data_IF_214261318661
#
_entry.id   IF_214261318661
#
_cell.length_a   1.000
_cell.length_b   1.000
_cell.length_c   1.000
_cell.angle_alpha   90.00
_cell.angle_beta   90.00
_cell.angle_gamma   90.00
#
_symmetry.space_group_name_H-M   'P 1'
#
loop_
_entity.id
_entity.type
_entity.pdbx_description
1 polymer ?
#
# COMPACT_ATOMS: atom_id res chain seq x y z
N UNK A 1 21.96 -10.57 -3.12
CA UNK A 1 21.12 -10.56 -2.01
C UNK A 1 20.13 -8.64 -2.53
N UNK A 2 19.46 -9.47 -2.92
CA UNK A 2 18.56 -7.62 -3.19
C UNK A 2 17.69 -6.68 -2.98
N UNK A 3 17.82 -6.64 -1.34
CA UNK A 3 17.22 -6.65 -0.54
C UNK A 3 17.41 -6.27 0.90
N UNK A 4 17.76 -5.27 1.86
CA UNK A 4 17.93 -5.25 2.82
C UNK A 4 16.99 -5.90 4.01
N UNK A 5 15.75 -6.32 3.11
CA UNK A 5 14.70 -6.84 4.27
C UNK A 5 14.25 -8.17 4.01
N UNK A 6 13.62 -8.63 4.48
CA UNK A 6 13.30 -10.12 4.25
C UNK A 6 12.46 -10.37 3.51
N UNK A 7 11.41 -9.44 3.01
CA UNK A 7 10.74 -9.73 1.95
C UNK A 7 10.83 -8.09 1.77
N UNK A 8 10.68 -7.93 0.24
CA UNK A 8 9.89 -6.76 0.08
C UNK A 8 9.44 -6.89 -1.41
N UNK A 9 8.39 -5.65 -1.36
CA UNK A 9 7.78 -5.83 -2.86
C UNK A 9 7.04 -4.29 -2.97
N UNK A 10 7.56 -3.82 -3.94
CA UNK A 10 6.19 -2.82 -4.86
C UNK A 10 5.66 -3.25 -5.79
N UNK A 11 4.34 -2.28 -5.79
CA UNK A 11 3.52 -2.31 -6.95
C UNK A 11 3.11 -0.98 -7.35
N UNK A 12 3.32 -0.95 -8.38
CA UNK A 12 2.70 0.36 -9.20
C UNK A 12 1.59 0.24 -10.24
N UNK A 13 0.78 1.22 -10.11
CA UNK A 13 -0.65 0.95 -10.61
C UNK A 13 -1.70 2.51 -11.12
N UNK A 14 -2.21 2.37 -12.13
CA UNK A 14 -2.86 3.38 -12.38
C UNK A 14 -3.90 4.24 -11.45
N UNK A 15 -4.74 5.19 -11.43
CA UNK A 15 -5.34 5.53 -9.73
C UNK A 15 -6.88 5.44 -10.59
N UNK A 16 -7.61 4.49 -11.07
CA UNK A 16 -8.72 3.93 -11.32
C UNK A 16 -9.29 3.22 -9.99
N UNK A 17 -10.68 3.42 -9.73
CA UNK A 17 -11.19 2.78 -8.70
C UNK A 17 -11.40 0.97 -8.75
N UNK A 18 -11.19 0.89 -9.98
CA UNK A 18 -11.26 -0.89 -10.00
C UNK A 18 -9.61 -1.08 -9.27
N UNK A 19 -8.45 -0.57 -9.25
CA UNK A 19 -7.45 -1.40 -8.70
C UNK A 19 -7.45 -0.98 -7.21
N UNK A 20 -8.01 -0.10 -6.64
CA UNK A 20 -8.15 -0.51 -5.07
C UNK A 20 -8.21 -1.61 -4.86
N UNK A 21 -9.16 -2.68 -5.47
CA UNK A 21 -8.96 -4.11 -5.10
C UNK A 21 -8.45 -5.09 -5.36
N UNK A 22 -7.74 -4.69 -6.33
CA UNK A 22 -6.27 -5.21 -6.86
C UNK A 22 -5.07 -5.18 -5.80
N UNK A 23 -5.13 -3.61 -5.31
CA UNK A 23 -3.72 -3.46 -4.03
C UNK A 23 -4.30 -4.36 -2.62
N UNK A 24 -5.41 -4.42 -2.50
CA UNK A 24 -5.93 -4.88 -1.37
C UNK A 24 -6.08 -6.23 -1.13
N UNK A 25 -5.92 -7.22 -2.48
CA UNK A 25 -5.67 -8.50 -2.62
C UNK A 25 -4.31 -8.81 -2.38
N UNK A 26 -3.63 -7.86 -3.17
CA UNK A 26 -1.92 -8.04 -3.05
C UNK A 26 -1.63 -8.10 -1.79
N UNK A 27 -1.60 -6.75 -0.93
CA UNK A 27 -0.96 -6.77 0.48
C UNK A 27 -1.46 -8.02 1.29
N UNK A 28 -2.89 -8.69 1.11
CA UNK A 28 -3.32 -9.50 1.43
C UNK A 28 -2.72 -10.90 1.25
N UNK A 29 -1.79 -10.69 0.14
CA UNK A 29 -1.32 -12.39 -0.18
C UNK A 29 0.14 -11.90 0.59
N UNK A 30 0.68 -10.84 0.09
CA UNK A 30 2.00 -10.63 0.41
C UNK A 30 2.69 -10.53 2.03
N UNK A 31 1.03 -10.36 3.05
CA UNK A 31 1.66 -10.66 4.53
C UNK A 31 1.03 -11.90 4.73
N UNK A 32 0.65 -12.94 4.27
CA UNK A 32 -0.14 -14.30 4.21
C UNK A 32 1.23 -14.89 5.20
N UNK A 33 2.68 -14.45 4.69
CA UNK A 33 3.46 -15.07 4.80
C UNK A 33 4.39 -15.18 6.50
N UNK A 34 3.61 -13.95 7.03
CA UNK A 34 3.88 -14.28 8.92
C UNK A 34 2.57 -14.58 9.39
N UNK A 35 1.95 -15.35 8.78
CA UNK A 35 0.71 -16.14 9.21
C UNK A 35 -0.44 -15.27 9.89
N UNK A 36 -0.57 -14.11 9.68
CA UNK A 36 -1.30 -12.92 10.42
C UNK A 36 -2.74 -13.69 10.86
N UNK A 37 -3.42 -13.19 11.46
CA UNK A 37 -4.94 -13.71 12.26
C UNK A 37 -5.51 -12.99 11.01
N UNK A 38 -7.38 -13.41 11.37
CA UNK A 38 -8.41 -12.94 10.08
C UNK A 38 -8.33 -11.22 10.41
N UNK A 39 -8.28 -10.92 11.94
CA UNK A 39 -8.25 -9.34 12.15
C UNK A 39 -7.12 -8.58 11.83
N UNK A 40 -6.40 -9.06 11.57
CA UNK A 40 -4.98 -8.42 11.18
C UNK A 40 -4.94 -8.08 9.51
N UNK A 41 -5.41 -9.43 9.26
CA UNK A 41 -5.76 -9.25 7.30
C UNK A 41 -6.73 -7.78 7.42
N UNK A 42 -8.04 -8.17 8.16
CA UNK A 42 -8.83 -7.55 7.84
C UNK A 42 -8.52 -5.78 8.27
N UNK A 43 -8.14 -5.38 9.52
CA UNK A 43 -7.62 -4.22 9.45
C UNK A 43 -6.55 -3.69 8.38
N UNK A 44 -5.47 -4.41 8.05
CA UNK A 44 -4.55 -4.13 7.02
C UNK A 44 -4.79 -3.73 5.51
N UNK A 45 -5.82 -4.98 4.89
CA UNK A 45 -7.00 -4.56 3.90
C UNK A 45 -8.11 -3.22 4.08
N UNK A 46 -8.31 -3.11 5.45
CA UNK A 46 -8.84 -1.66 5.42
C UNK A 46 -8.11 -0.28 5.38
N UNK A 47 -7.14 -0.65 5.75
CA UNK A 47 -6.10 0.78 5.97
C UNK A 47 -5.95 1.06 4.31
N UNK A 48 -5.49 -0.34 3.57
CA UNK A 48 -5.00 -0.38 2.55
C UNK A 48 -6.40 0.24 1.36
N UNK A 49 -6.86 0.03 1.13
CA UNK A 49 -8.03 0.43 0.60
C UNK A 49 -8.64 2.00 1.00
N UNK A 50 -8.65 2.09 1.95
CA UNK A 50 -8.93 3.66 2.35
C UNK A 50 -7.60 4.60 2.08
N UNK A 51 -6.65 4.25 1.69
CA UNK A 51 -4.90 5.07 1.43
C UNK A 51 -5.11 5.03 -0.13
N UNK A 52 -5.57 4.21 -0.74
CA UNK A 52 -5.79 4.02 -2.00
C UNK A 52 -6.63 4.85 -2.67
N UNK A 53 -7.90 4.53 -2.02
CA UNK A 53 -9.13 5.40 -2.02
C UNK A 53 -8.78 6.99 -2.36
N UNK A 54 -7.93 7.50 -1.04
CA UNK A 54 -7.76 8.60 -0.87
C UNK A 54 -6.76 9.10 -2.00
N UNK A 55 -5.97 8.30 -2.08
CA UNK A 55 -5.37 9.01 -3.76
C UNK A 55 -5.69 9.05 -4.67
N UNK A 56 -7.25 7.83 -5.18
CA UNK A 56 -7.63 8.38 -6.65
C UNK A 56 -8.62 9.28 -6.26
N UNK A 57 -8.90 9.50 -5.17
CA UNK A 57 -9.93 10.71 -5.11
C UNK A 57 -9.57 12.30 -4.96
N UNK A 58 -7.92 12.10 -3.90
CA UNK A 58 -7.27 13.61 -3.38
C UNK A 58 -6.29 13.89 -4.23
N UNK A 59 -5.47 12.84 -4.47
CA UNK A 59 -4.09 13.01 -5.20
C UNK A 59 -4.53 13.13 -6.64
N UNK A 60 -5.46 12.56 -7.57
CA UNK A 60 -5.68 12.63 -9.13
C UNK A 60 -6.91 13.32 -9.40
N UNK A 61 -7.41 14.40 -8.91
CA UNK A 61 -8.93 14.47 -8.76
C UNK A 61 -9.10 15.00 -10.48
N UNK A 62 -10.03 14.27 -11.08
CA UNK A 62 -10.68 13.99 -12.54
C UNK A 62 -9.49 13.81 -13.87
N UNK A 63 -8.47 13.43 -13.02
CA UNK A 63 -7.44 12.88 -13.79
C UNK A 63 -6.47 11.27 -13.46
N UNK A 64 -5.86 10.74 -14.27
CA UNK A 64 -4.74 9.23 -13.99
C UNK A 64 -3.93 9.78 -13.89
N UNK A 65 -3.20 9.07 -12.37
CA UNK A 65 -2.01 8.81 -12.19
C UNK A 65 -1.22 7.64 -11.84
N UNK A 66 -0.34 7.68 -11.41
CA UNK A 66 0.30 6.41 -10.51
C UNK A 66 0.14 6.38 -9.12
N UNK A 67 -0.11 5.09 -8.62
CA UNK A 67 -0.15 4.89 -7.60
C UNK A 67 1.11 3.93 -6.92
N UNK A 68 1.57 4.24 -6.32
CA UNK A 68 2.87 3.23 -5.60
C UNK A 68 2.62 2.99 -4.15
N UNK A 69 2.94 1.23 -3.63
CA UNK A 69 2.82 0.69 -3.02
C UNK A 69 4.08 0.15 -2.29
N UNK A 70 4.39 0.30 -1.51
CA UNK A 70 6.01 -0.16 -1.28
C UNK A 70 5.65 -1.26 0.25
N UNK A 71 6.04 -2.05 0.04
CA UNK A 71 5.84 -3.07 1.28
C UNK A 71 7.00 -3.82 1.47
N UNK A 72 7.28 -3.51 3.01
CA UNK A 72 8.57 -4.15 3.26
C UNK A 72 7.83 -5.21 4.44
N UNK A 73 9.29 -6.38 4.82
CA UNK A 73 8.78 -6.78 6.08
C UNK A 73 10.48 -7.58 6.58
N UNK A 74 10.40 -6.98 8.01
CA UNK A 74 11.76 -7.44 8.85
C UNK A 74 11.49 -7.74 9.86
N UNK A 75 12.10 -8.63 10.38
CA UNK A 75 12.01 -9.34 11.88
C UNK A 75 10.32 -9.12 12.50
N UNK A 76 9.53 -9.74 11.57
CA UNK A 76 8.48 -9.91 11.92
C UNK A 76 7.15 -8.94 11.85
N UNK A 77 8.27 -7.70 11.09
CA UNK A 77 7.04 -6.65 11.44
C UNK A 77 7.36 -6.27 9.87
N UNK A 78 5.93 -5.68 9.58
CA UNK A 78 5.46 -5.66 8.26
C UNK A 78 5.08 -3.64 8.03
N UNK A 79 5.78 -2.86 7.07
CA UNK A 79 5.69 -1.71 7.09
C UNK A 79 4.91 -1.69 5.21
N UNK A 80 4.14 -0.81 5.22
CA UNK A 80 2.96 -0.47 4.00
C UNK A 80 3.32 1.41 4.25
N UNK A 81 3.73 1.57 2.93
CA UNK A 81 3.85 2.65 2.16
C UNK A 81 3.11 3.28 1.08
N UNK A 82 2.04 4.24 1.02
CA UNK A 82 1.03 4.30 -0.47
C UNK A 82 1.55 5.46 -0.77
N UNK A 83 1.58 6.23 -1.76
CA UNK A 83 2.28 7.30 -2.19
C UNK A 83 2.15 7.45 -3.59
N UNK A 84 1.46 9.24 -4.13
CA UNK A 84 0.88 9.04 -5.15
C UNK A 84 1.76 10.35 -6.22
N UNK A 85 1.91 10.87 -6.99
CA UNK A 85 2.79 12.27 -7.36
C UNK A 85 1.61 13.44 -7.62
N UNK A 86 0.57 13.42 -6.71
CA UNK A 86 -0.82 14.18 -6.79
C UNK A 86 0.02 15.36 -7.38
N UNK A 87 -1.15 15.90 -8.29
CA UNK A 87 -1.28 17.02 -8.84
C UNK A 87 -1.24 18.24 -8.27
N UNK A 88 -0.48 19.61 -8.85
CA UNK A 88 -0.24 20.43 -7.96
C UNK A 88 1.12 21.00 -6.96
N UNK A 89 0.54 21.63 -6.00
CA UNK A 89 1.75 21.68 -5.60
C UNK A 89 2.64 21.21 -4.27
N UNK A 90 1.51 20.31 -4.41
CA UNK A 90 2.22 19.39 -3.07
C UNK A 90 3.36 18.05 -3.51
N UNK A 91 3.73 17.60 -4.52
CA UNK A 91 4.56 16.80 -4.81
C UNK A 91 3.99 15.41 -4.30
N UNK A 92 4.51 14.73 -4.00
CA UNK A 92 4.30 13.26 -3.76
C UNK A 92 4.05 13.39 -2.43
N UNK A 93 2.96 12.43 -2.48
CA UNK A 93 2.39 12.43 -1.21
C UNK A 93 2.65 10.76 -0.20
N UNK A 94 3.02 10.48 0.52
CA UNK A 94 3.31 9.41 1.76
C UNK A 94 2.71 9.11 2.63
N UNK A 95 2.44 8.29 2.82
CA UNK A 95 1.48 7.41 4.04
C UNK A 95 1.85 6.04 4.25
N UNK A 96 2.71 6.24 6.01
CA UNK A 96 3.19 4.67 6.11
C UNK A 96 2.01 4.33 7.13
N UNK A 97 1.19 3.43 6.70
CA UNK A 97 -0.05 3.06 6.92
C UNK A 97 -0.20 2.29 8.43
N UNK A 98 0.93 1.33 8.67
CA UNK A 98 0.90 0.40 9.53
C UNK A 98 2.75 0.10 9.83
N UNK A 99 2.46 -0.75 10.97
CA UNK A 99 3.57 -1.46 10.98
C UNK A 99 3.25 -2.66 12.25
N UNK A 100 3.46 -3.65 12.18
CA UNK A 100 2.28 -4.73 12.60
C UNK A 100 3.78 -6.15 12.64
N UNK A 101 3.46 -6.27 14.15
CA UNK A 101 4.90 -6.89 14.55
C UNK A 101 4.18 -8.26 15.08
N UNK A 102 4.77 -9.17 14.85
CA UNK A 102 4.59 -10.74 14.66
C UNK A 102 5.99 -11.36 15.89
#
# INVERSE_FOLDING_TARGET
MFSKYDNEMNLEFISKSNNEAFARITVAAFVSGLDPTIEEIADIKTAVSEAVTNCIIHGYENTEGLIKMHCTIEDNTIFIEISDNGKGIYGDRRRALSSYNR
#
